data_IF_310294739351
#
_entry.id   IF_310294739351
#
_cell.length_a   1.000
_cell.length_b   1.000
_cell.length_c   1.000
_cell.angle_alpha   90.00
_cell.angle_beta   90.00
_cell.angle_gamma   90.00
#
_symmetry.space_group_name_H-M   'P 1'
#
loop_
_entity.id
_entity.type
_entity.pdbx_description
1 polymer ?
#
# COMPACT_ATOMS: atom_id res chain seq x y z
N UNK A 1 138.54 -62.89 -9.65
CA UNK A 1 137.97 -62.61 -8.85
C UNK A 1 137.82 -60.98 -8.86
N UNK A 2 139.02 -60.35 -9.70
CA UNK A 2 138.66 -58.73 -9.48
C UNK A 2 137.62 -58.16 -10.52
N UNK A 3 137.49 -58.53 -11.38
CA UNK A 3 136.47 -57.80 -12.45
C UNK A 3 135.13 -57.72 -11.53
N UNK A 4 134.56 -58.78 -10.41
CA UNK A 4 133.18 -58.51 -10.19
C UNK A 4 133.03 -57.79 -8.90
N UNK A 5 134.49 -57.31 -8.50
CA UNK A 5 134.40 -56.26 -7.27
C UNK A 5 134.38 -54.51 -7.86
N UNK A 6 134.86 -54.43 -8.86
CA UNK A 6 134.66 -53.17 -9.70
C UNK A 6 133.40 -53.23 -10.34
N UNK A 7 132.33 -53.78 -10.31
CA UNK A 7 131.02 -53.82 -11.11
C UNK A 7 130.31 -53.56 -9.88
N UNK A 8 130.88 -54.53 -8.64
CA UNK A 8 129.45 -54.05 -7.29
C UNK A 8 129.78 -52.60 -6.55
N UNK A 9 130.79 -52.20 -7.04
CA UNK A 9 131.51 -50.93 -6.67
C UNK A 9 130.51 -49.74 -7.99
N UNK A 10 130.53 -50.06 -9.01
CA UNK A 10 129.75 -49.10 -10.28
C UNK A 10 128.33 -49.71 -9.53
N UNK A 11 127.50 -50.64 -9.41
CA UNK A 11 125.98 -50.85 -9.26
C UNK A 11 126.09 -50.32 -7.69
N UNK A 12 126.95 -49.82 -6.33
CA UNK A 12 126.71 -49.45 -5.34
C UNK A 12 126.30 -47.92 -6.05
N UNK A 13 127.53 -47.46 -6.98
CA UNK A 13 127.32 -45.52 -7.41
C UNK A 13 126.18 -45.67 -7.90
N UNK A 14 125.60 -46.49 -9.23
CA UNK A 14 124.65 -46.16 -9.57
C UNK A 14 122.76 -46.06 -8.76
N UNK A 15 122.92 -47.42 -7.71
CA UNK A 15 122.35 -47.11 -6.83
C UNK A 15 122.05 -46.23 -5.81
N UNK A 16 123.62 -45.58 -5.70
CA UNK A 16 123.49 -43.81 -5.33
C UNK A 16 122.53 -42.86 -5.91
N UNK A 17 123.48 -42.95 -7.12
CA UNK A 17 122.85 -41.72 -8.37
C UNK A 17 121.07 -42.01 -8.21
N UNK A 18 120.52 -42.93 -8.38
CA UNK A 18 119.71 -43.60 -8.67
C UNK A 18 118.11 -42.97 -7.58
N UNK A 19 119.11 -43.14 -6.50
CA UNK A 19 118.27 -42.33 -5.24
C UNK A 19 118.30 -41.34 -5.10
N UNK A 20 119.40 -40.27 -5.68
CA UNK A 20 119.32 -38.85 -4.94
C UNK A 20 118.78 -38.27 -6.34
N UNK A 21 118.58 -39.25 -7.82
CA UNK A 21 118.03 -38.48 -8.80
C UNK A 21 116.23 -38.79 -8.03
N UNK A 22 116.04 -39.58 -7.68
CA UNK A 22 114.74 -39.87 -6.97
C UNK A 22 114.35 -38.81 -6.21
N UNK A 23 114.71 -38.53 -5.39
CA UNK A 23 114.68 -37.05 -4.38
C UNK A 23 114.51 -36.02 -4.90
N UNK A 24 115.61 -35.52 -6.34
CA UNK A 24 115.38 -34.36 -7.25
C UNK A 24 114.07 -34.22 -7.20
N UNK A 25 113.79 -35.63 -8.12
CA UNK A 25 112.31 -36.00 -9.03
C UNK A 25 111.07 -35.76 -8.05
N UNK A 26 111.04 -36.16 -6.78
CA UNK A 26 110.15 -35.99 -5.98
C UNK A 26 110.34 -34.42 -5.59
N UNK A 27 111.33 -33.88 -4.88
CA UNK A 27 111.13 -32.29 -4.69
C UNK A 27 110.73 -31.25 -6.04
N UNK A 28 111.32 -32.01 -7.26
CA UNK A 28 110.84 -30.83 -8.28
C UNK A 28 109.19 -31.10 -8.74
N UNK A 29 108.40 -32.42 -8.45
CA UNK A 29 106.68 -32.98 -8.50
C UNK A 29 106.17 -31.89 -7.24
N UNK A 30 106.91 -32.25 -6.56
CA UNK A 30 106.04 -31.05 -5.22
C UNK A 30 106.22 -30.02 -5.45
N UNK A 31 107.27 -29.18 -5.87
CA UNK A 31 107.37 -28.12 -6.73
C UNK A 31 106.42 -27.55 -7.59
N UNK A 32 106.22 -28.10 -8.56
CA UNK A 32 104.60 -28.48 -9.39
C UNK A 32 103.66 -28.39 -8.82
N UNK A 33 103.51 -29.07 -7.59
CA UNK A 33 102.27 -29.36 -7.67
C UNK A 33 102.01 -28.35 -6.74
N UNK A 34 102.78 -27.34 -6.35
CA UNK A 34 102.74 -26.21 -5.01
C UNK A 34 102.19 -24.93 -6.44
N UNK A 35 103.23 -24.67 -7.14
CA UNK A 35 102.94 -23.65 -7.99
C UNK A 35 101.33 -24.12 -9.30
N UNK A 36 101.19 -25.56 -9.66
CA UNK A 36 99.93 -25.75 -9.89
C UNK A 36 98.63 -25.49 -9.00
N UNK A 37 98.68 -25.58 -7.88
CA UNK A 37 98.21 -25.32 -6.50
C UNK A 37 97.59 -23.72 -6.41
N UNK A 38 98.41 -23.23 -6.59
CA UNK A 38 98.69 -21.17 -6.49
C UNK A 38 97.96 -21.16 -7.87
N UNK A 39 98.70 -21.77 -9.42
CA UNK A 39 97.60 -20.99 -10.24
C UNK A 39 96.58 -21.20 -9.87
N UNK A 40 95.94 -22.53 -9.81
CA UNK A 40 94.24 -22.66 -10.17
C UNK A 40 93.76 -21.95 -8.95
N UNK A 41 94.02 -21.07 -7.57
CA UNK A 41 93.50 -20.30 -6.61
C UNK A 41 93.49 -18.68 -7.60
N UNK A 42 94.75 -18.86 -8.10
CA UNK A 42 95.00 -17.43 -8.91
C UNK A 42 93.42 -17.04 -9.90
N UNK A 43 93.18 -18.24 -10.29
CA UNK A 43 92.58 -18.41 -11.99
C UNK A 43 91.50 -18.27 -11.38
N UNK A 44 91.00 -18.87 -10.20
CA UNK A 44 89.78 -18.94 -9.58
C UNK A 44 89.02 -17.21 -9.03
N UNK A 45 89.85 -17.19 -8.49
CA UNK A 45 90.02 -15.47 -7.82
C UNK A 45 89.96 -14.65 -8.94
N UNK A 46 90.27 -14.73 -10.10
CA UNK A 46 90.12 -14.01 -11.45
C UNK A 46 88.94 -13.94 -12.10
N UNK A 47 88.28 -15.14 -12.20
CA UNK A 47 86.84 -15.21 -12.16
C UNK A 47 85.96 -15.05 -11.67
N UNK A 48 86.06 -14.96 -10.35
CA UNK A 48 85.20 -14.18 -9.18
C UNK A 48 85.07 -12.80 -9.79
N UNK A 49 86.46 -12.05 -9.45
CA UNK A 49 86.76 -10.33 -10.31
C UNK A 49 86.34 -10.03 -11.45
N UNK A 50 86.12 -10.99 -12.53
CA UNK A 50 86.02 -10.44 -13.87
C UNK A 50 84.51 -10.74 -13.44
N UNK A 51 83.13 -11.87 -12.95
CA UNK A 51 82.56 -11.69 -12.76
C UNK A 51 81.48 -10.73 -11.61
N UNK A 52 82.43 -10.04 -11.05
CA UNK A 52 82.41 -9.02 -9.74
C UNK A 52 82.17 -7.91 -10.68
N UNK A 53 83.09 -7.32 -11.30
CA UNK A 53 83.34 -6.46 -13.01
C UNK A 53 82.07 -6.16 -13.86
N UNK A 54 81.39 -7.39 -14.18
CA UNK A 54 80.60 -7.22 -15.22
C UNK A 54 79.06 -6.91 -14.36
N UNK A 55 79.29 -7.58 -12.87
CA UNK A 55 78.15 -6.89 -12.34
C UNK A 55 77.68 -5.40 -11.67
N UNK A 56 79.01 -5.15 -11.54
CA UNK A 56 79.24 -3.97 -10.72
C UNK A 56 78.98 -2.39 -12.57
N UNK A 57 79.28 -3.23 -13.16
CA UNK A 57 78.97 -2.67 -14.72
C UNK A 57 77.86 -2.38 -15.23
N UNK A 58 76.71 -3.68 -14.92
CA UNK A 58 75.31 -3.70 -15.25
C UNK A 58 74.52 -2.46 -14.09
N UNK A 59 75.32 -2.77 -12.86
CA UNK A 59 74.44 -1.44 -12.33
C UNK A 59 74.79 -0.36 -12.16
N UNK A 60 76.12 0.15 -12.56
CA UNK A 60 76.53 1.33 -13.32
C UNK A 60 75.65 1.99 -14.37
N UNK A 61 75.25 1.04 -15.32
CA UNK A 61 74.69 1.40 -16.45
C UNK A 61 72.90 1.73 -15.94
N UNK A 62 72.52 0.55 -14.88
CA UNK A 62 71.50 1.22 -14.28
C UNK A 62 70.92 2.57 -13.73
N UNK A 63 72.01 2.73 -12.95
CA UNK A 63 72.04 3.59 -12.25
C UNK A 63 71.85 5.13 -13.34
N UNK A 64 72.75 4.72 -14.40
CA UNK A 64 73.22 5.79 -15.26
C UNK A 64 72.22 6.09 -16.48
N UNK A 65 71.15 5.08 -16.62
CA UNK A 65 69.80 5.35 -17.25
C UNK A 65 68.67 5.64 -16.32
N UNK A 66 68.91 6.28 -15.00
CA UNK A 66 68.00 6.92 -14.11
C UNK A 66 67.43 5.57 -13.37
N UNK A 67 67.63 4.62 -13.79
CA UNK A 67 66.73 3.27 -13.47
C UNK A 67 66.88 2.68 -12.24
N UNK A 68 65.75 2.75 -10.91
CA UNK A 68 65.94 2.21 -9.78
C UNK A 68 65.56 0.96 -9.58
N UNK A 69 65.85 0.06 -9.14
CA UNK A 69 65.10 -1.25 -8.51
C UNK A 69 64.23 -1.38 -7.75
N UNK A 70 62.70 -1.53 -8.37
CA UNK A 70 62.03 -1.51 -7.08
C UNK A 70 61.61 -2.64 -6.41
N UNK A 71 60.99 -2.51 -5.33
CA UNK A 71 60.51 -4.13 -4.62
C UNK A 71 59.81 -5.00 -5.68
N UNK A 72 59.17 -4.90 -6.40
CA UNK A 72 58.32 -5.66 -7.72
C UNK A 72 59.42 -6.07 -8.44
N UNK A 73 60.67 -5.67 -8.70
CA UNK A 73 61.28 -6.31 -9.58
C UNK A 73 61.24 -5.65 -11.37
N UNK A 74 60.69 -4.34 -11.02
CA UNK A 74 60.85 -3.63 -12.49
C UNK A 74 61.75 -2.66 -12.11
N UNK A 75 62.61 -2.16 -13.41
CA UNK A 75 63.26 -0.91 -13.31
C UNK A 75 62.29 0.38 -13.83
N UNK A 76 62.39 1.03 -13.03
CA UNK A 76 61.69 2.65 -13.46
C UNK A 76 62.53 4.06 -12.47
N UNK A 77 62.15 4.93 -13.65
CA UNK A 77 62.70 5.91 -13.42
C UNK A 77 62.59 6.53 -11.70
N UNK A 78 62.62 7.42 -11.29
CA UNK A 78 62.54 8.27 -9.91
C UNK A 78 61.06 8.94 -9.84
N UNK A 79 60.88 9.98 -11.25
CA UNK A 79 60.37 10.52 -11.90
C UNK A 79 58.35 9.93 -12.16
N UNK A 80 58.94 8.28 -12.33
CA UNK A 80 58.08 7.15 -12.78
C UNK A 80 56.91 6.91 -11.26
N UNK A 81 57.97 6.49 -10.12
CA UNK A 81 57.72 6.13 -9.24
C UNK A 81 56.81 6.80 -8.59
N UNK A 82 56.82 8.29 -8.28
CA UNK A 82 56.98 9.63 -8.11
C UNK A 82 55.38 10.12 -8.46
N UNK A 83 55.24 9.70 -9.92
CA UNK A 83 54.35 10.18 -10.59
C UNK A 83 53.04 8.61 -10.32
N UNK A 84 53.24 7.00 -10.07
CA UNK A 84 52.61 6.39 -9.93
C UNK A 84 52.53 6.45 -8.32
N UNK A 85 52.72 7.14 -7.46
CA UNK A 85 52.32 6.91 -5.82
C UNK A 85 51.83 7.93 -5.95
N UNK A 86 51.50 9.31 -6.88
CA UNK A 86 50.83 10.38 -7.04
C UNK A 86 49.35 9.88 -7.38
N UNK A 87 49.50 9.19 -8.79
CA UNK A 87 48.23 8.80 -9.22
C UNK A 87 47.49 7.42 -7.85
N UNK A 88 48.26 7.09 -6.54
CA UNK A 88 47.27 5.93 -6.32
C UNK A 88 47.23 6.86 -5.18
N UNK A 89 47.88 7.55 -4.46
CA UNK A 89 47.57 8.54 -3.59
C UNK A 89 45.95 9.51 -3.57
N UNK A 90 45.55 9.93 -5.20
CA UNK A 90 44.61 10.86 -5.67
C UNK A 90 43.38 9.14 -5.89
N UNK A 91 43.45 8.26 -6.64
CA UNK A 91 42.48 7.09 -6.64
C UNK A 91 42.18 6.83 -5.19
N UNK A 92 42.91 6.47 -4.22
CA UNK A 92 42.61 6.40 -3.18
C UNK A 92 42.16 7.49 -2.79
N UNK A 93 42.38 8.78 -1.68
CA UNK A 93 41.45 9.79 -2.08
C UNK A 93 40.04 9.84 -2.78
N UNK A 94 40.13 9.49 -3.94
CA UNK A 94 38.65 9.65 -4.26
C UNK A 94 37.87 8.00 -3.86
N UNK A 95 38.30 6.96 -3.81
CA UNK A 95 37.69 5.77 -3.15
C UNK A 95 37.60 6.43 -1.81
N UNK A 96 38.20 7.20 -0.60
CA UNK A 96 37.49 7.26 0.71
C UNK A 96 36.14 7.98 0.34
N UNK A 97 36.20 9.21 -0.45
CA UNK A 97 35.36 9.78 -0.22
C UNK A 97 33.85 9.13 -1.14
N UNK A 98 34.04 8.10 -2.01
CA UNK A 98 32.99 7.78 -2.23
C UNK A 98 32.90 6.59 -1.67
N UNK A 99 33.78 6.00 -0.17
CA UNK A 99 32.95 5.77 0.63
C UNK A 99 32.63 6.38 2.06
N UNK A 100 32.81 7.10 2.06
CA UNK A 100 32.27 8.10 2.91
C UNK A 100 31.34 8.14 3.49
N UNK A 101 30.57 8.75 1.81
CA UNK A 101 29.35 9.05 0.93
C UNK A 101 28.34 8.20 0.98
N UNK A 102 28.87 6.94 0.46
CA UNK A 102 28.12 5.60 0.70
C UNK A 102 27.68 5.41 2.44
N UNK A 103 28.29 5.48 3.26
CA UNK A 103 28.37 5.41 5.05
C UNK A 103 27.59 6.18 5.33
N UNK A 104 27.39 7.97 4.92
CA UNK A 104 27.03 8.98 5.47
C UNK A 104 25.44 8.06 5.20
N UNK A 105 25.18 8.50 3.52
CA UNK A 105 23.72 7.42 3.26
C UNK A 105 23.30 6.54 3.64
N UNK A 106 23.85 5.20 4.18
CA UNK A 106 23.69 4.35 4.68
C UNK A 106 23.21 4.24 6.09
N UNK A 107 23.82 5.28 6.75
CA UNK A 107 23.20 5.36 8.21
C UNK A 107 22.27 6.58 8.44
N UNK A 108 21.90 7.10 7.14
CA UNK A 108 20.56 8.13 7.46
C UNK A 108 19.85 7.30 6.49
N UNK A 109 19.62 6.53 6.11
CA UNK A 109 18.59 5.57 5.86
C UNK A 109 18.35 4.67 7.01
N UNK A 110 19.04 3.85 7.65
CA UNK A 110 19.34 3.45 9.09
C UNK A 110 18.14 4.38 10.10
N UNK A 111 19.08 5.23 10.53
CA UNK A 111 17.72 6.28 11.08
C UNK A 111 17.03 6.23 10.78
N UNK A 112 16.16 6.58 9.66
CA UNK A 112 14.89 6.43 9.20
C UNK A 112 13.89 5.41 9.03
N UNK A 113 14.59 4.22 9.23
CA UNK A 113 14.03 2.75 8.84
C UNK A 113 14.15 2.57 10.75
N UNK A 114 14.83 2.78 11.33
CA UNK A 114 15.12 2.13 12.47
C UNK A 114 13.65 3.12 13.30
N UNK A 115 12.84 5.02 12.76
CA UNK A 115 11.89 5.78 13.20
C UNK A 115 10.90 4.74 13.18
N UNK A 116 10.74 4.71 11.58
CA UNK A 116 9.89 3.80 11.38
C UNK A 116 9.51 2.45 11.67
N UNK A 117 10.10 1.78 12.14
CA UNK A 117 9.96 0.51 13.27
C UNK A 117 9.05 0.58 14.60
N UNK A 118 9.62 1.53 15.37
CA UNK A 118 9.04 2.18 16.38
C UNK A 118 8.23 2.96 16.48
N UNK A 119 7.61 3.33 15.23
CA UNK A 119 6.48 4.05 15.56
C UNK A 119 5.32 2.81 14.94
N UNK A 120 5.66 1.98 13.98
CA UNK A 120 4.99 1.01 13.55
C UNK A 120 4.77 -0.22 14.59
N UNK A 121 5.57 -0.18 15.46
CA UNK A 121 5.12 -1.13 16.69
C UNK A 121 4.31 -0.53 17.62
N UNK A 122 4.33 0.64 17.79
CA UNK A 122 3.47 1.11 19.14
C UNK A 122 2.24 1.42 18.33
N UNK A 123 1.77 1.35 17.26
CA UNK A 123 0.89 1.52 16.28
C UNK A 123 0.26 0.39 16.60
N UNK A 124 0.95 -1.16 15.78
CA UNK A 124 0.23 -2.29 16.08
C UNK A 124 -0.03 -2.44 17.05
N UNK A 125 0.58 -2.28 18.26
CA UNK A 125 0.43 -2.93 19.82
C UNK A 125 -1.17 -2.12 20.54
N UNK A 126 -1.42 -0.74 19.85
CA UNK A 126 -2.56 -0.31 20.17
C UNK A 126 -3.92 -0.53 19.25
N UNK A 127 -3.18 -1.16 17.73
CA UNK A 127 -4.30 -2.03 17.32
C UNK A 127 -4.96 -2.92 17.85
N UNK A 128 -4.28 -3.83 18.27
CA UNK A 128 -3.99 -5.07 18.85
C UNK A 128 -5.20 -5.09 20.49
N UNK A 129 -4.81 -3.97 20.96
CA UNK A 129 -5.70 -3.76 22.25
C UNK A 129 -7.29 -3.80 22.15
N UNK A 130 -7.52 -2.49 20.78
CA UNK A 130 -8.74 -2.16 20.21
C UNK A 130 -9.13 -3.11 19.95
N UNK A 131 -8.38 -4.14 18.71
CA UNK A 131 -9.36 -5.32 18.43
C UNK A 131 -9.89 -6.30 19.26
N UNK A 132 -8.87 -6.39 20.94
CA UNK A 132 -9.34 -7.25 21.59
C UNK A 132 -10.72 -6.30 22.61
N UNK A 133 -10.87 -5.17 22.71
CA UNK A 133 -11.72 -4.56 23.33
C UNK A 133 -13.40 -4.79 22.71
N UNK A 134 -12.68 -4.83 20.94
CA UNK A 134 -14.17 -5.11 20.28
C UNK A 134 -14.44 -6.43 20.47
N UNK A 135 -13.59 -7.36 19.91
CA UNK A 135 -13.66 -8.77 20.61
C UNK A 135 -15.04 -8.92 21.57
N UNK A 136 -14.14 -8.27 22.93
CA UNK A 136 -14.94 -8.54 24.19
C UNK A 136 -16.41 -7.49 23.45
N UNK A 137 -16.48 -6.37 23.08
CA UNK A 137 -17.86 -5.63 22.76
C UNK A 137 -18.99 -7.05 22.21
N UNK A 138 -18.20 -7.52 21.23
CA UNK A 138 -19.67 -8.19 20.13
C UNK A 138 -19.68 -9.29 20.84
N UNK A 139 -19.00 -10.25 21.87
CA UNK A 139 -19.27 -11.30 22.28
C UNK A 139 -20.21 -10.88 23.61
N UNK A 140 -20.01 -9.67 24.11
CA UNK A 140 -21.43 -9.24 25.05
C UNK A 140 -22.55 -8.77 23.93
N UNK A 141 -22.35 -8.16 23.02
CA UNK A 141 -23.58 -7.91 22.41
C UNK A 141 -24.27 -9.24 22.16
N UNK A 142 -23.13 -10.42 21.06
CA UNK A 142 -24.31 -11.53 20.71
C UNK A 142 -24.95 -12.49 21.77
N UNK A 143 -24.34 -12.22 22.78
CA UNK A 143 -24.92 -12.85 24.47
C UNK A 143 -26.43 -12.24 24.52
N UNK A 144 -26.28 -11.02 24.57
CA UNK A 144 -27.43 -10.52 24.90
C UNK A 144 -28.10 -10.38 23.70
N UNK A 145 -27.73 -10.46 21.81
CA UNK A 145 -29.06 -10.87 21.19
C UNK A 145 -29.41 -12.35 21.24
N UNK A 146 -28.45 -13.12 21.70
CA UNK A 146 -29.07 -14.98 22.08
C UNK A 146 -29.71 -14.85 23.16
N UNK A 147 -29.82 -14.07 24.52
CA UNK A 147 -30.82 -13.92 25.13
C UNK A 147 -32.35 -13.69 24.52
N UNK A 148 -32.24 -12.38 24.20
CA UNK A 148 -33.49 -11.91 23.24
C UNK A 148 -33.72 -12.88 22.29
N UNK A 149 -33.77 -14.22 22.06
CA UNK A 149 -34.02 -14.68 20.73
C UNK A 149 -34.40 -14.41 19.15
N UNK A 150 -32.98 -13.43 18.98
CA UNK A 150 -33.30 -12.51 18.10
C UNK A 150 -32.74 -13.42 16.74
N UNK A 151 -33.09 -13.97 15.46
CA UNK A 151 -33.26 -14.63 14.90
C UNK A 151 -32.43 -13.43 13.21
N UNK A 152 -31.53 -13.43 12.58
CA UNK A 152 -31.58 -13.02 11.92
C UNK A 152 -32.35 -12.49 10.70
N UNK A 153 -32.90 -11.29 10.39
CA UNK A 153 -34.54 -11.22 9.34
C UNK A 153 -35.53 -11.63 9.78
N UNK A 154 -35.61 -11.91 11.55
CA UNK A 154 -36.81 -11.68 11.93
C UNK A 154 -37.74 -10.37 12.10
N UNK A 155 -37.44 -9.47 11.95
CA UNK A 155 -37.79 -8.37 12.07
C UNK A 155 -38.35 -8.12 10.84
N UNK A 156 -37.70 -8.38 9.56
CA UNK A 156 -38.18 -8.05 8.30
C UNK A 156 -39.13 -8.83 8.01
N UNK A 157 -39.24 -10.27 8.56
CA UNK A 157 -40.37 -10.89 8.65
C UNK A 157 -41.93 -10.44 9.08
N UNK A 158 -41.74 -10.03 10.75
CA UNK A 158 -42.49 -9.62 11.64
C UNK A 158 -42.99 -8.25 11.10
N UNK A 159 -41.95 -7.61 10.17
CA UNK A 159 -42.51 -6.34 9.21
C UNK A 159 -43.30 -6.31 8.35
N UNK A 160 -42.76 -7.50 8.03
CA UNK A 160 -43.94 -7.93 6.63
C UNK A 160 -45.59 -8.62 6.77
N UNK A 161 -45.44 -9.17 7.56
CA UNK A 161 -46.65 -9.77 8.58
C UNK A 161 -47.49 -8.54 9.05
N UNK A 162 -46.63 -7.88 9.71
CA UNK A 162 -47.24 -6.50 10.30
C UNK A 162 -48.51 -5.22 9.42
N UNK A 163 -47.96 -5.63 8.01
CA UNK A 163 -48.79 -4.58 6.86
C UNK A 163 -49.55 -5.54 6.56
N UNK A 164 -49.99 -6.81 6.54
CA UNK A 164 -51.44 -7.31 6.10
C UNK A 164 -52.84 -7.44 6.79
N UNK A 165 -53.33 -6.27 5.79
CA UNK A 165 -54.67 -6.50 6.31
C UNK A 165 -55.07 -7.92 6.05
N UNK A 166 -55.99 -8.47 7.05
CA UNK A 166 -56.87 -9.46 6.87
C UNK A 166 -58.06 -8.80 6.67
N UNK A 167 -58.39 -9.76 5.23
CA UNK A 167 -59.61 -9.53 4.95
C UNK A 167 -60.62 -9.55 5.45
N UNK A 168 -61.77 -7.81 5.12
CA UNK A 168 -62.32 -8.35 6.52
C UNK A 168 -64.12 -8.56 6.13
N UNK A 169 -64.05 -9.56 4.91
CA UNK A 169 -64.83 -10.33 4.36
C UNK A 169 -64.40 -11.45 3.06
N UNK A 170 -65.31 -12.85 3.06
CA UNK A 170 -64.23 -13.49 2.44
C UNK A 170 -64.18 -13.17 0.79
N UNK A 171 -65.43 -11.96 0.34
CA UNK A 171 -65.15 -11.55 -1.06
C UNK A 171 -64.82 -10.27 -0.59
N UNK A 172 -64.11 -9.64 -0.22
CA UNK A 172 -63.45 -8.38 0.10
C UNK A 172 -62.72 -7.82 -1.41
N UNK A 173 -63.01 -6.92 -1.90
CA UNK A 173 -61.84 -7.14 -2.84
C UNK A 173 -61.25 -5.53 -2.77
N UNK A 174 -59.58 -6.11 -2.85
CA UNK A 174 -58.27 -5.92 -2.06
C UNK A 174 -58.13 -4.14 -2.52
N UNK A 175 -58.54 -4.21 -4.11
CA UNK A 175 -58.34 -3.37 -4.86
C UNK A 175 -59.44 -1.70 -4.48
N UNK A 176 -60.64 -2.41 -3.33
CA UNK A 176 -60.75 -1.14 -2.31
C UNK A 176 -59.71 -0.42 -2.07
N UNK A 177 -59.00 -0.95 -1.11
CA UNK A 177 -58.10 -0.10 -0.92
C UNK A 177 -57.12 -0.07 -1.56
N UNK A 178 -56.30 1.72 -1.40
CA UNK A 178 -55.39 2.54 -2.51
C UNK A 178 -54.00 1.83 -1.66
N UNK A 179 -54.15 2.14 -0.85
CA UNK A 179 -53.11 1.85 0.27
C UNK A 179 -52.50 3.12 1.04
N UNK A 180 -51.47 3.69 1.32
CA UNK A 180 -50.88 4.55 2.29
C UNK A 180 -50.66 5.61 1.27
N UNK A 181 -50.88 7.04 1.79
CA UNK A 181 -50.99 8.53 1.20
C UNK A 181 -49.21 8.66 0.88
N UNK A 182 -48.56 8.02 1.56
CA UNK A 182 -46.70 8.26 1.60
C UNK A 182 -46.45 7.62 -0.10
N UNK A 183 -46.98 6.10 -0.14
CA UNK A 183 -46.70 5.27 -1.34
C UNK A 183 -47.61 5.24 -2.52
N UNK A 184 -48.26 6.82 -2.64
CA UNK A 184 -49.53 6.61 -3.60
C UNK A 184 -48.96 8.28 -4.46
N UNK A 185 -48.16 8.48 -3.95
CA UNK A 185 -47.31 10.26 -4.34
C UNK A 185 -45.73 9.84 -4.83
N UNK A 186 -45.57 10.34 -6.14
CA UNK A 186 -43.98 11.31 -6.03
C UNK A 186 -43.02 12.47 -5.84
N UNK A 187 -42.66 12.83 -6.12
CA UNK A 187 -41.96 13.80 -5.67
C UNK A 187 -41.00 14.25 -6.67
N UNK A 188 -41.92 15.38 -7.45
CA UNK A 188 -41.29 16.53 -8.69
C UNK A 188 -39.69 16.89 -8.22
N UNK A 189 -39.53 17.50 -7.13
CA UNK A 189 -38.68 17.85 -6.36
C UNK A 189 -38.05 17.24 -4.97
N UNK A 190 -36.99 16.57 -5.59
CA UNK A 190 -36.56 16.40 -3.66
C UNK A 190 -36.14 17.67 -2.66
N UNK A 191 -36.10 18.23 -2.88
CA UNK A 191 -35.70 19.52 -2.23
C UNK A 191 -37.10 19.94 -1.28
N UNK A 192 -38.33 19.49 -2.07
CA UNK A 192 -39.25 20.24 -1.67
C UNK A 192 -39.65 19.04 0.02
N UNK A 193 -39.27 17.84 -0.36
CA UNK A 193 -39.44 16.50 0.46
C UNK A 193 -39.90 16.79 1.96
N UNK A 194 -39.30 17.27 2.46
CA UNK A 194 -39.14 17.67 4.16
C UNK A 194 -40.49 19.03 4.53
N UNK A 195 -40.66 19.61 3.58
CA UNK A 195 -41.26 21.12 3.54
C UNK A 195 -42.65 20.44 3.50
N UNK A 196 -43.16 19.37 2.44
CA UNK A 196 -44.08 18.34 2.15
C UNK A 196 -44.65 17.58 3.12
N UNK A 197 -43.67 17.11 4.24
CA UNK A 197 -43.50 15.97 5.35
C UNK A 197 -43.86 16.70 6.35
N UNK A 198 -43.56 17.72 6.53
CA UNK A 198 -44.44 18.51 7.76
C UNK A 198 -45.92 19.47 7.57
N UNK A 199 -45.91 19.50 6.30
CA UNK A 199 -47.34 19.65 5.90
C UNK A 199 -48.24 18.89 6.12
N UNK A 200 -47.98 17.69 5.10
CA UNK A 200 -49.07 16.57 5.41
C UNK A 200 -49.05 15.95 6.84
N UNK A 201 -47.80 16.18 8.00
CA UNK A 201 -47.87 15.41 9.46
C UNK A 201 -48.05 13.83 8.71
N UNK A 202 -48.82 13.40 10.13
CA UNK A 202 -49.80 12.20 10.17
C UNK A 202 -50.33 11.90 9.15
N UNK A 203 -50.65 12.56 8.44
CA UNK A 203 -52.07 12.55 7.18
C UNK A 203 -51.30 11.14 6.08
N UNK A 204 -49.64 11.44 6.50
CA UNK A 204 -48.84 10.71 5.39
C UNK A 204 -49.38 9.32 5.59
N UNK A 205 -49.44 9.16 6.46
CA UNK A 205 -49.54 7.33 6.78
C UNK A 205 -50.86 7.19 7.28
N UNK A 206 -52.05 8.14 6.70
CA UNK A 206 -53.53 7.33 6.75
C UNK A 206 -53.70 6.56 5.30
N UNK A 207 -54.69 5.84 5.42
CA UNK A 207 -55.19 4.73 4.64
C UNK A 207 -55.90 5.56 3.33
N UNK A 208 -55.94 5.34 1.97
CA UNK A 208 -56.97 5.46 1.12
C UNK A 208 -57.51 4.83 0.82
N UNK A 209 -58.93 4.68 0.40
CA UNK A 209 -60.22 3.84 0.09
C UNK A 209 -61.33 4.24 -0.52
N UNK A 210 -61.59 3.41 -1.48
CA UNK A 210 -62.56 3.73 -2.42
C UNK A 210 -63.95 4.26 -1.55
N UNK A 211 -64.14 4.28 -0.40
CA UNK A 211 -66.24 4.69 -0.09
C UNK A 211 -65.92 4.28 1.74
N UNK A 212 -66.70 5.06 2.24
CA UNK A 212 -66.38 5.21 3.70
C UNK A 212 -67.11 3.44 4.22
N UNK A 213 -68.14 2.74 3.21
CA UNK A 213 -68.19 0.95 3.31
C UNK A 213 -67.19 0.61 4.12
N UNK A 214 -66.18 0.44 3.19
CA UNK A 214 -64.78 -0.06 3.20
C UNK A 214 -64.03 0.51 4.03
N UNK A 215 -63.85 1.61 4.70
CA UNK A 215 -63.73 2.33 5.79
C UNK A 215 -63.85 1.46 7.06
N UNK A 216 -64.90 1.50 7.09
CA UNK A 216 -65.87 0.54 8.35
C UNK A 216 -65.97 -0.70 8.50
N UNK A 217 -65.70 -1.90 7.04
CA UNK A 217 -65.25 -3.10 7.45
C UNK A 217 -63.68 -3.33 8.06
N UNK A 218 -62.91 -1.89 7.25
CA UNK A 218 -61.67 -2.37 7.86
C UNK A 218 -61.22 -2.34 9.28
N UNK A 219 -61.86 -1.07 9.82
CA UNK A 219 -61.68 -0.76 11.34
C UNK A 219 -62.75 -1.21 12.05
N UNK A 220 -63.68 -2.48 11.74
CA UNK A 220 -64.72 -2.86 12.26
C UNK A 220 -63.99 -4.60 12.68
N UNK A 221 -63.63 -5.22 11.39
CA UNK A 221 -63.31 -6.06 10.84
C UNK A 221 -61.59 -6.75 10.23
N UNK A 222 -61.10 -5.54 9.82
CA UNK A 222 -59.63 -5.74 9.30
C UNK A 222 -58.56 -5.87 10.38
N UNK A 223 -58.83 -6.39 11.44
CA UNK A 223 -58.05 -7.23 12.48
C UNK A 223 -56.57 -5.69 12.99
N UNK A 224 -56.24 -4.59 12.58
CA UNK A 224 -56.05 -3.54 12.30
C UNK A 224 -54.49 -3.41 13.69
N UNK A 225 -53.55 -3.77 13.60
CA UNK A 225 -52.24 -3.71 14.56
C UNK A 225 -52.12 -2.68 15.34
N UNK A 226 -52.55 -1.61 14.62
CA UNK A 226 -52.37 -0.32 15.39
C UNK A 226 -53.50 0.91 14.87
N UNK A 227 -53.56 2.16 15.38
CA UNK A 227 -54.96 3.26 15.02
C UNK A 227 -54.75 3.63 13.80
N UNK A 228 -55.27 3.51 12.90
CA UNK A 228 -55.38 3.88 11.59
C UNK A 228 -56.02 4.85 11.13
N UNK A 229 -56.00 5.83 10.86
CA UNK A 229 -57.06 7.06 10.10
C UNK A 229 -57.12 6.36 8.49
N UNK A 230 -58.47 6.69 8.06
CA UNK A 230 -59.18 5.71 6.35
C UNK A 230 -59.72 7.10 5.80
N UNK A 231 -58.87 7.79 4.93
CA UNK A 231 -60.08 8.60 3.70
C UNK A 231 -60.12 7.76 2.75
N UNK A 232 -62.07 7.90 2.55
CA UNK A 232 -62.95 7.38 1.74
C UNK A 232 -62.83 8.58 0.94
N UNK A 233 -62.49 8.32 -0.44
CA UNK A 233 -62.43 8.94 -2.04
C UNK A 233 -64.03 9.37 -2.18
N UNK A 234 -65.01 8.70 -1.71
CA UNK A 234 -66.50 9.02 -1.79
C UNK A 234 -66.89 10.50 -1.40
N UNK A 235 -66.25 10.17 0.08
CA UNK A 235 -66.63 11.21 0.92
C UNK A 235 -65.79 12.47 1.20
N UNK A 236 -64.46 12.25 0.97
CA UNK A 236 -63.41 13.42 1.51
C UNK A 236 -62.99 14.08 0.27
N UNK A 237 -63.50 15.38 0.80
CA UNK A 237 -63.36 17.10 -0.12
C UNK A 237 -62.02 17.77 0.52
N UNK A 238 -61.18 17.75 -0.30
CA UNK A 238 -60.32 19.20 -0.07
C UNK A 238 -60.48 20.56 -0.64
N UNK A 239 -60.18 21.62 -0.04
CA UNK A 239 -59.92 23.14 -0.90
C UNK A 239 -58.57 23.38 -1.31
N UNK A 240 -58.48 24.13 -2.02
CA UNK A 240 -56.93 24.32 -2.51
C UNK A 240 -57.39 26.08 -2.47
N UNK A 241 -55.82 26.11 -2.18
CA UNK A 241 -56.12 27.43 -1.92
C UNK A 241 -56.52 28.66 -3.54
N UNK A 242 -56.97 29.60 -2.89
CA UNK A 242 -57.78 30.42 -3.72
C UNK A 242 -56.92 30.86 -4.88
N UNK A 243 -57.30 31.12 -6.00
CA UNK A 243 -56.05 31.23 -7.84
C UNK A 243 -55.91 32.72 -7.48
N UNK A 244 -56.39 33.87 -6.63
CA UNK A 244 -56.56 35.13 -6.29
C UNK A 244 -55.52 35.46 -4.92
N UNK A 245 -55.28 34.31 -4.71
CA UNK A 245 -53.92 34.17 -2.84
C UNK A 245 -53.38 33.60 -3.49
N UNK A 246 -53.24 32.98 -4.58
CA UNK A 246 -52.17 32.55 -5.15
C UNK A 246 -51.53 33.76 -6.27
N UNK A 247 -51.73 34.76 -7.18
CA UNK A 247 -51.61 35.91 -7.62
C UNK A 247 -51.26 36.81 -6.69
N UNK A 248 -51.96 37.14 -5.81
CA UNK A 248 -51.75 38.02 -5.03
C UNK A 248 -50.12 37.55 -4.50
N UNK A 249 -49.86 36.48 -3.62
CA UNK A 249 -48.43 36.43 -3.13
C UNK A 249 -47.17 36.33 -4.36
N UNK A 250 -47.96 35.53 -5.26
CA UNK A 250 -46.71 35.86 -6.94
C UNK A 250 -46.64 37.33 -6.82
N UNK A 251 -46.82 37.99 -6.65
CA UNK A 251 -47.06 39.32 -7.08
C UNK A 251 -46.00 40.49 -5.42
N UNK A 252 -45.89 39.65 -4.35
CA UNK A 252 -44.74 40.14 -3.60
C UNK A 252 -43.72 39.86 -3.50
N UNK A 253 -43.21 38.11 -3.53
CA UNK A 253 -42.32 37.83 -3.43
C UNK A 253 -41.91 37.02 -4.67
N UNK A 254 -42.23 37.07 -5.82
CA UNK A 254 -42.24 36.69 -6.87
C UNK A 254 -42.73 35.10 -7.03
N UNK A 255 -42.82 34.61 -8.64
CA UNK A 255 -43.06 33.59 -8.75
C UNK A 255 -42.49 32.52 -8.42
N UNK A 256 -41.34 32.67 -8.46
CA UNK A 256 -41.11 31.71 -8.03
C UNK A 256 -40.41 30.70 -6.68
N UNK A 257 -41.07 31.88 -5.77
CA UNK A 257 -41.25 31.97 -4.47
C UNK A 257 -42.65 31.06 -3.67
N UNK A 258 -43.20 30.97 -4.88
CA UNK A 258 -44.53 30.71 -4.36
C UNK A 258 -45.32 29.06 -4.81
N UNK A 259 -45.50 28.01 -4.57
CA UNK A 259 -45.82 27.17 -4.73
C UNK A 259 -46.75 26.36 -3.94
N UNK A 260 -47.97 25.73 -4.62
CA UNK A 260 -48.86 25.37 -3.75
C UNK A 260 -48.20 23.58 -3.80
N UNK A 261 -48.63 23.21 -2.26
CA UNK A 261 -48.02 21.98 -2.20
C UNK A 261 -48.62 20.60 -3.46
N UNK A 262 -49.59 20.58 -3.55
CA UNK A 262 -50.56 20.26 -5.08
C UNK A 262 -49.46 20.03 -6.18
N UNK A 263 -49.06 21.45 -6.58
CA UNK A 263 -48.23 21.07 -7.54
C UNK A 263 -46.77 20.71 -7.72
N UNK A 264 -46.25 20.33 -6.51
CA UNK A 264 -45.11 19.59 -6.09
C UNK A 264 -45.14 17.99 -6.07
N UNK A 265 -46.24 17.44 -6.20
CA UNK A 265 -46.45 16.48 -6.25
C UNK A 265 -47.39 15.20 -7.26
N UNK A 266 -46.54 14.37 -7.88
CA UNK A 266 -47.21 13.37 -8.75
C UNK A 266 -48.08 12.42 -8.19
N UNK A 267 -49.25 12.45 -8.62
CA UNK A 267 -50.25 11.12 -8.16
C UNK A 267 -51.03 10.76 -9.65
N UNK A 268 -51.90 9.52 -8.96
CA UNK A 268 -53.30 9.76 -10.05
C UNK A 268 -54.26 10.01 -10.14
N UNK A 269 -55.50 10.64 -10.86
CA UNK A 269 -55.86 11.46 -10.86
C UNK A 269 -57.05 11.00 -9.88
N UNK A 270 -57.72 10.19 -9.72
CA UNK A 270 -58.58 9.62 -9.01
C UNK A 270 -58.48 9.69 -7.87
N UNK A 271 -56.90 9.88 -6.89
CA UNK A 271 -56.64 10.29 -5.99
C UNK A 271 -57.03 11.70 -5.60
N UNK A 272 -57.11 12.62 -6.43
CA UNK A 272 -57.16 14.25 -6.54
C UNK A 272 -58.11 14.87 -5.34
N UNK A 273 -59.10 13.94 -5.02
CA UNK A 273 -60.01 14.33 -3.46
C UNK A 273 -59.08 14.25 -2.39
N UNK A 274 -58.68 13.50 -2.16
CA UNK A 274 -57.32 12.82 -1.25
C UNK A 274 -56.67 13.83 -1.61
N UNK A 275 -55.71 13.90 -2.06
CA UNK A 275 -54.03 14.79 -2.06
C UNK A 275 -54.87 16.12 -1.94
N UNK A 276 -55.79 16.52 -2.67
CA UNK A 276 -56.13 18.34 -2.08
C UNK A 276 -56.43 18.30 -0.76
N UNK A 277 -57.19 17.34 0.41
CA UNK A 277 -57.73 17.51 1.47
C UNK A 277 -55.93 17.58 2.42
N UNK A 278 -55.26 16.81 1.89
CA UNK A 278 -53.96 16.81 2.28
C UNK A 278 -53.12 17.61 1.94
N UNK A 279 -52.95 18.13 0.94
CA UNK A 279 -52.02 19.28 0.59
C UNK A 279 -52.69 20.43 -0.19
N UNK A 280 -53.71 20.86 -0.39
CA UNK A 280 -54.15 21.35 -1.23
C UNK A 280 -54.19 23.16 -0.09
N UNK A 281 -54.39 22.90 1.05
CA UNK A 281 -54.36 24.06 1.61
C UNK A 281 -52.53 25.02 2.37
N UNK A 282 -51.98 24.19 1.47
CA UNK A 282 -50.54 24.39 2.37
C UNK A 282 -49.27 25.15 1.14
N UNK A 283 -48.29 25.76 1.26
CA UNK A 283 -47.12 26.16 0.45
C UNK A 283 -46.15 25.92 1.59
N UNK A 284 -45.44 24.85 0.63
CA UNK A 284 -44.02 24.38 1.28
C UNK A 284 -43.16 25.14 1.42
N UNK A 285 -43.23 26.33 0.77
CA UNK A 285 -41.92 27.46 0.40
C UNK A 285 -42.14 28.28 2.18
N UNK A 286 -43.58 28.10 2.33
CA UNK A 286 -44.04 29.49 3.76
C UNK A 286 -44.74 30.31 3.79
N UNK A 287 -44.42 30.73 2.40
CA UNK A 287 -45.02 32.38 2.32
C UNK A 287 -46.43 32.24 2.54
N UNK A 288 -47.38 31.22 2.36
CA UNK A 288 -48.64 31.81 2.76
C UNK A 288 -49.20 30.51 4.04
N UNK A 289 -48.50 29.76 4.14
CA UNK A 289 -48.58 28.93 5.39
C UNK A 289 -47.97 28.68 6.73
N UNK A 290 -46.61 29.36 6.64
CA UNK A 290 -45.85 29.03 7.58
C UNK A 290 -44.51 27.89 7.17
N UNK A 291 -43.18 28.06 6.56
CA UNK A 291 -42.42 27.05 6.19
C UNK A 291 -41.57 25.87 7.02
N UNK A 292 -41.03 25.16 6.91
CA UNK A 292 -40.56 24.59 7.81
C UNK A 292 -38.70 24.22 7.16
N UNK A 293 -37.88 24.57 8.15
CA UNK A 293 -36.68 24.69 8.27
C UNK A 293 -36.04 23.21 7.49
N UNK A 294 -35.26 23.25 6.26
CA UNK A 294 -35.18 21.71 5.68
C UNK A 294 -34.12 20.81 6.56
N UNK A 295 -34.56 19.81 6.99
CA UNK A 295 -33.32 18.85 7.87
C UNK A 295 -33.63 17.35 7.34
N UNK A 296 -32.09 16.79 7.22
CA UNK A 296 -32.32 15.72 6.31
C UNK A 296 -33.07 14.43 6.65
N UNK A 297 -33.78 14.46 7.36
CA UNK A 297 -34.34 13.06 7.64
C UNK A 297 -35.77 13.45 6.97
N UNK A 298 -36.39 12.78 5.65
CA UNK A 298 -37.48 12.93 4.95
C UNK A 298 -38.16 11.25 4.76
N UNK A 299 -39.19 11.04 4.83
CA UNK A 299 -39.76 10.02 4.87
C UNK A 299 -40.40 10.07 3.68
N UNK A 300 -40.75 10.95 3.07
CA UNK A 300 -41.22 11.59 2.02
C UNK A 300 -39.65 10.95 0.72
N UNK A 301 -39.00 11.38 0.88
CA UNK A 301 -37.65 10.95 0.38
C UNK A 301 -37.51 9.28 0.14
N UNK A 302 -37.33 8.80 1.51
CA UNK A 302 -37.66 7.20 1.31
C UNK A 302 -38.26 6.57 0.30
N UNK A 303 -39.44 6.95 0.55
CA UNK A 303 -40.40 6.65 -0.35
C UNK A 303 -40.36 6.62 -1.60
N UNK A 304 -40.18 7.76 -1.81
CA UNK A 304 -39.98 7.73 -3.52
C UNK A 304 -38.85 7.18 -3.99
N UNK A 305 -37.65 7.18 -3.47
CA UNK A 305 -36.54 5.64 -3.71
C UNK A 305 -37.08 4.80 -3.85
N UNK A 306 -38.00 4.36 -2.46
CA UNK A 306 -39.14 2.72 -2.86
C UNK A 306 -39.24 2.64 -3.87
N UNK A 307 -40.48 3.90 -4.28
CA UNK A 307 -41.41 3.73 -5.14
C UNK A 307 -40.74 3.26 -6.41
N UNK A 308 -39.76 3.88 -6.74
CA UNK A 308 -38.65 3.91 -8.15
C UNK A 308 -38.16 2.28 -8.02
N UNK A 309 -37.68 1.76 -7.00
CA UNK A 309 -37.37 0.51 -6.68
C UNK A 309 -38.48 -0.63 -7.31
N UNK A 310 -39.21 -0.05 -7.03
CA UNK A 310 -40.98 -1.34 -7.11
C UNK A 310 -40.84 -1.12 -8.77
N UNK A 311 -40.70 -0.07 -9.63
CA UNK A 311 -41.27 0.21 -10.83
C UNK A 311 -40.13 -0.18 -10.87
N UNK A 312 -38.93 -0.20 -11.09
CA UNK A 312 -37.58 -1.32 -11.86
C UNK A 312 -37.80 -2.22 -11.37
N UNK A 313 -37.99 -3.22 -9.94
CA UNK A 313 -38.59 -4.53 -10.10
C UNK A 313 -39.66 -4.83 -11.09
N UNK A 314 -40.59 -3.99 -10.96
CA UNK A 314 -42.00 -4.26 -11.98
C UNK A 314 -41.16 -4.70 -13.90
N UNK A 315 -40.22 -3.86 -14.25
CA UNK A 315 -39.88 -3.52 -15.57
C UNK A 315 -38.89 -5.09 -15.62
N UNK A 316 -38.33 -5.49 -14.59
CA UNK A 316 -37.55 -6.28 -14.73
C UNK A 316 -38.24 -7.81 -14.59
N UNK A 317 -39.03 -7.97 -13.94
CA UNK A 317 -39.89 -9.19 -13.88
C UNK A 317 -40.61 -9.10 -15.45
N UNK A 318 -41.07 -8.20 -16.04
CA UNK A 318 -41.40 -8.25 -16.70
C UNK A 318 -40.94 -8.43 -17.92
N UNK A 319 -39.08 -8.08 -17.93
CA UNK A 319 -38.28 -8.83 -19.09
C UNK A 319 -38.38 -10.05 -18.78
N UNK A 320 -38.10 -10.64 -17.78
CA UNK A 320 -37.92 -12.60 -17.51
C UNK A 320 -38.84 -13.30 -18.02
N UNK A 321 -40.53 -12.77 -18.10
CA UNK A 321 -41.61 -13.33 -18.97
C UNK A 321 -41.26 -13.33 -19.85
#
# INVERSE_FOLDING_TARGET
>A
MENIKAEEKNIIQLKKNLTDDKTAYDDKKNELNNVGGLFEKLRKKNDEDAASVIAAQERLQKITAGLLETDTGENATLEQQLMNAKRNATTADTEVKQCEMGLKFSKEQLSLKQKETKTNDTDYQRDNKDLELKEKQLKTLTNELKKLNYEDGSLEILKDEKHLIINPSPNFNRDSVKGLVCTLLRLKDKKTAYALDVAAGNRLYNVIVDTEKTSKALLQNGQLQQRVTMIPLNKISGSSIDERTIQYAEKLVGNDNVQSALSLIDYPPYLKPAMSWIFGSCDPSGTLSGGAPSKTRSILLKMDDYNSMIEELKIKEKQLQ
#
